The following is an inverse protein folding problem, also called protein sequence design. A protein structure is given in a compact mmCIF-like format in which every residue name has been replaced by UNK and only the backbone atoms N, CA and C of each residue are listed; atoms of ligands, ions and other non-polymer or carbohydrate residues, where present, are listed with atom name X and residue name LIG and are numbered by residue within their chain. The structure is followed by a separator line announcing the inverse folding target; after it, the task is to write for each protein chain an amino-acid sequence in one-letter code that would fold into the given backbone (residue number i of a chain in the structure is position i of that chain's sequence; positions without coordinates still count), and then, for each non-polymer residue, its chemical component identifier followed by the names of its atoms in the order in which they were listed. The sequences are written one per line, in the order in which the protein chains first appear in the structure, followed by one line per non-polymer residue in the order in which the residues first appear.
data_IF_010751068165
#
_entry.id   IF_010751068165
#
_cell.length_a   1.000
_cell.length_b   1.000
_cell.length_c   1.000
_cell.angle_alpha   90.00
_cell.angle_beta   90.00
_cell.angle_gamma   90.00
#
_symmetry.space_group_name_H-M   'P 1'
#
loop_
_entity.id
_entity.type
_entity.pdbx_description
1 polymer ?
#
# COMPACT_ATOMS: atom_id res chain seq x y z
N UNK A 1 12.20 35.45 79.12
CA UNK A 1 11.08 34.96 78.14
C UNK A 1 11.79 33.56 78.26
N UNK A 2 10.83 32.57 79.21
CA UNK A 2 11.31 31.16 79.44
C UNK A 2 11.81 30.17 77.65
N UNK A 3 12.58 29.74 78.48
CA UNK A 3 13.44 29.21 76.91
C UNK A 3 12.87 28.20 76.76
N UNK A 4 11.48 27.69 76.89
CA UNK A 4 10.65 26.64 76.38
C UNK A 4 9.66 27.30 75.53
N UNK A 5 9.51 28.52 75.37
CA UNK A 5 8.67 29.44 75.09
C UNK A 5 9.06 29.65 73.49
N UNK A 6 10.54 30.27 73.66
CA UNK A 6 11.20 30.05 72.44
C UNK A 6 11.10 29.15 71.78
N UNK A 7 11.55 27.91 72.07
CA UNK A 7 11.50 26.74 71.41
C UNK A 7 9.94 26.10 70.55
N UNK A 8 8.87 26.89 71.03
CA UNK A 8 7.68 26.60 70.45
C UNK A 8 7.00 27.41 69.58
N UNK A 9 7.81 29.01 69.63
CA UNK A 9 7.63 29.71 68.40
C UNK A 9 7.95 29.60 67.24
N UNK A 10 10.01 29.10 67.32
CA UNK A 10 10.49 28.40 66.35
C UNK A 10 10.12 27.50 65.68
N UNK A 11 9.56 26.26 66.36
CA UNK A 11 8.68 25.10 66.00
C UNK A 11 7.44 25.67 65.07
N UNK A 12 6.66 26.70 65.32
CA UNK A 12 5.67 26.67 64.47
C UNK A 12 5.70 27.45 63.04
N UNK A 13 6.22 28.80 63.72
CA UNK A 13 7.13 29.51 62.97
C UNK A 13 8.22 28.32 61.45
N UNK A 14 8.56 27.21 61.79
CA UNK A 14 9.35 26.28 60.50
C UNK A 14 8.51 25.49 60.40
N UNK A 15 7.33 24.93 60.87
CA UNK A 15 6.01 24.09 60.37
C UNK A 15 5.59 24.79 59.09
N UNK A 16 5.27 26.31 58.91
CA UNK A 16 4.38 26.79 58.12
C UNK A 16 5.18 27.35 57.06
N UNK A 17 6.59 27.24 57.16
CA UNK A 17 7.36 27.56 55.76
C UNK A 17 7.04 26.29 55.02
N UNK A 18 7.89 25.22 55.92
CA UNK A 18 7.58 24.03 55.20
C UNK A 18 6.45 23.67 54.05
N UNK A 19 5.13 23.88 55.27
CA UNK A 19 3.57 23.52 54.61
C UNK A 19 3.77 24.50 53.17
N UNK A 20 3.65 25.57 53.16
CA UNK A 20 4.14 26.94 51.94
C UNK A 20 4.89 26.18 50.64
N UNK A 21 6.09 25.49 51.21
CA UNK A 21 7.04 25.30 50.35
C UNK A 21 6.53 23.90 49.61
N UNK A 22 6.05 23.30 50.37
CA UNK A 22 5.11 22.20 49.41
C UNK A 22 4.03 22.72 48.25
N UNK A 23 3.41 23.62 49.07
CA UNK A 23 2.30 23.50 47.74
C UNK A 23 2.59 24.58 46.58
N UNK A 24 2.87 25.54 46.61
CA UNK A 24 3.68 26.22 45.99
C UNK A 24 4.54 25.25 44.84
N UNK A 25 5.53 24.57 45.26
CA UNK A 25 5.99 24.15 44.16
C UNK A 25 5.44 22.47 43.55
N UNK A 26 4.16 21.82 44.13
CA UNK A 26 2.98 21.07 43.60
C UNK A 26 2.37 21.92 42.80
N UNK A 27 1.89 23.08 43.01
CA UNK A 27 0.98 23.77 42.06
C UNK A 27 2.26 24.08 40.45
N UNK A 28 3.05 24.49 41.30
CA UNK A 28 4.23 24.89 39.81
C UNK A 28 4.57 23.57 38.97
N UNK A 29 4.91 22.47 39.45
CA UNK A 29 5.12 21.07 38.66
C UNK A 29 3.61 20.60 37.87
N UNK A 30 2.57 20.99 38.90
CA UNK A 30 1.41 20.39 37.95
C UNK A 30 1.00 21.62 36.72
N UNK A 31 1.42 23.18 36.81
CA UNK A 31 0.89 23.70 35.51
C UNK A 31 2.16 23.38 34.62
N UNK A 32 3.39 22.93 34.78
CA UNK A 32 4.30 21.96 33.89
C UNK A 32 3.73 20.98 32.64
N UNK A 33 3.39 20.05 34.02
CA UNK A 33 2.86 18.73 33.37
C UNK A 33 1.69 19.36 32.75
N UNK A 34 0.64 20.20 32.67
CA UNK A 34 -0.63 20.56 31.97
C UNK A 34 0.03 21.04 30.70
N UNK A 35 1.10 22.15 30.80
CA UNK A 35 1.53 22.50 29.46
C UNK A 35 2.47 21.59 28.62
N UNK A 36 3.13 20.69 29.15
CA UNK A 36 3.74 19.16 28.55
C UNK A 36 2.56 18.62 27.91
N UNK A 37 1.64 18.45 28.46
CA UNK A 37 0.76 17.45 27.71
C UNK A 37 -0.05 18.38 26.87
N UNK A 38 -0.78 20.09 26.60
CA UNK A 38 -1.14 20.30 25.70
C UNK A 38 0.00 20.15 24.40
N UNK A 39 1.19 20.95 24.78
CA UNK A 39 2.50 20.67 23.66
C UNK A 39 2.20 19.81 22.83
N UNK A 40 2.21 18.41 23.51
CA UNK A 40 1.90 16.93 23.10
C UNK A 40 1.30 16.95 21.95
N UNK A 41 -0.35 16.88 22.60
CA UNK A 41 -1.92 17.25 21.81
C UNK A 41 -1.66 18.28 20.70
N UNK A 42 -0.87 19.83 20.93
CA UNK A 42 -0.71 20.30 19.64
C UNK A 42 0.02 19.77 18.60
N UNK A 43 1.26 18.86 19.08
CA UNK A 43 1.76 18.39 18.08
C UNK A 43 1.48 17.21 17.60
N UNK A 44 0.47 16.43 18.00
CA UNK A 44 -0.09 15.51 17.61
C UNK A 44 -0.81 15.89 16.12
N UNK A 45 -1.55 17.05 16.55
CA UNK A 45 -2.62 18.13 15.44
C UNK A 45 -1.57 18.09 14.23
N UNK A 46 -0.32 18.68 14.37
CA UNK A 46 0.29 19.37 12.96
C UNK A 46 0.91 17.75 13.18
N UNK A 47 0.81 16.48 13.05
CA UNK A 47 1.79 15.55 12.90
C UNK A 47 3.13 15.19 13.13
N UNK A 48 3.49 16.38 14.14
CA UNK A 48 4.61 16.24 14.79
C UNK A 48 5.28 14.79 16.01
N UNK A 49 4.64 13.72 15.77
CA UNK A 49 5.34 12.56 16.71
C UNK A 49 5.69 12.49 17.16
N UNK A 50 6.93 13.08 16.75
CA UNK A 50 8.45 13.54 17.05
C UNK A 50 8.26 13.92 18.49
N UNK A 51 7.92 15.06 18.28
CA UNK A 51 8.22 16.03 19.62
C UNK A 51 6.77 16.09 20.49
N UNK A 52 5.42 14.88 19.83
CA UNK A 52 4.76 14.82 20.63
C UNK A 52 4.90 13.73 21.83
N UNK A 53 5.98 12.56 21.25
CA UNK A 53 6.20 12.05 22.68
C UNK A 53 7.18 12.57 23.38
N UNK A 54 8.49 13.12 22.75
CA UNK A 54 9.50 14.02 24.12
C UNK A 54 8.24 14.62 25.00
N UNK A 55 7.36 15.41 24.43
CA UNK A 55 6.41 16.01 25.64
C UNK A 55 5.49 15.41 26.52
N UNK A 56 5.00 14.28 26.18
CA UNK A 56 4.47 13.26 26.77
C UNK A 56 5.51 12.33 27.79
N UNK A 57 6.53 12.38 27.03
CA UNK A 57 7.67 11.83 27.76
C UNK A 57 8.07 12.64 29.25
N UNK A 58 8.37 14.00 28.50
CA UNK A 58 8.72 14.81 29.73
C UNK A 58 7.64 15.11 30.93
N UNK A 59 6.28 14.71 30.48
CA UNK A 59 5.04 14.83 31.69
C UNK A 59 4.71 13.91 32.64
N UNK A 60 5.18 12.41 31.54
CA UNK A 60 5.46 11.88 32.79
C UNK A 60 6.64 11.90 33.78
N UNK A 61 7.84 12.68 33.23
CA UNK A 61 8.82 12.90 34.46
C UNK A 61 8.25 13.62 35.53
N UNK A 62 7.50 14.63 35.22
CA UNK A 62 7.11 15.95 36.09
C UNK A 62 5.66 14.90 36.84
N UNK A 63 4.57 14.04 36.48
CA UNK A 63 4.37 12.99 37.01
C UNK A 63 4.64 11.91 36.77
N UNK A 64 4.87 11.16 37.35
CA UNK A 64 5.48 9.72 37.45
C UNK A 64 4.21 8.73 37.46
N UNK A 65 4.04 7.53 36.42
CA UNK A 65 2.70 6.96 37.02
C UNK A 65 1.45 7.40 36.25
N UNK A 66 1.53 8.73 35.51
CA UNK A 66 -0.17 9.32 34.81
C UNK A 66 -0.31 8.39 33.78
N UNK A 67 -1.68 7.98 34.11
CA UNK A 67 -2.29 7.13 32.80
C UNK A 67 -2.20 8.02 31.38
N UNK A 68 -2.97 8.85 31.92
CA UNK A 68 -3.23 9.98 30.50
C UNK A 68 -1.84 10.09 29.46
N UNK A 69 -1.00 10.29 30.06
CA UNK A 69 0.20 10.35 29.26
C UNK A 69 1.02 9.10 28.82
N UNK A 70 0.39 8.16 29.64
CA UNK A 70 1.15 6.68 29.07
C UNK A 70 -0.14 6.36 27.65
N UNK A 71 -1.46 6.55 27.84
CA UNK A 71 -2.15 6.35 26.95
C UNK A 71 -1.52 6.88 25.51
N UNK A 72 -1.51 8.60 25.44
CA UNK A 72 -1.23 8.86 24.18
C UNK A 72 0.45 8.60 24.18
N UNK A 73 1.21 8.14 24.46
CA UNK A 73 2.38 7.40 23.97
C UNK A 73 2.45 6.28 23.54
N UNK A 74 1.38 4.80 23.49
CA UNK A 74 1.39 4.18 23.69
C UNK A 74 0.33 4.22 21.74
N UNK A 75 -0.71 5.43 21.82
CA UNK A 75 -1.33 5.37 20.79
C UNK A 75 -0.48 6.05 19.56
N UNK A 76 0.40 6.78 20.10
CA UNK A 76 1.32 7.41 19.12
C UNK A 76 2.01 6.39 18.49
N UNK A 77 2.79 5.28 19.52
CA UNK A 77 3.51 4.43 19.10
C UNK A 77 2.92 3.52 17.98
N UNK A 78 1.83 2.91 18.39
CA UNK A 78 0.95 2.15 17.60
C UNK A 78 0.48 2.83 15.91
N UNK A 79 0.15 4.41 16.35
CA UNK A 79 -0.17 4.49 14.91
C UNK A 79 0.73 4.87 13.95
N UNK A 80 1.84 5.46 14.17
CA UNK A 80 3.85 5.24 13.52
C UNK A 80 3.59 3.65 13.04
N UNK A 81 3.38 2.80 14.14
CA UNK A 81 3.54 1.47 13.17
C UNK A 81 2.82 1.19 12.21
N UNK A 82 1.13 1.73 12.07
CA UNK A 82 0.38 1.56 11.36
C UNK A 82 0.89 2.15 9.75
N UNK A 83 1.53 3.47 10.38
CA UNK A 83 1.80 4.21 9.29
C UNK A 83 3.40 3.47 8.14
N UNK A 84 3.94 2.72 9.05
CA UNK A 84 5.09 2.23 8.53
C UNK A 84 4.99 0.77 7.87
N UNK A 85 3.55 0.19 8.29
CA UNK A 85 3.08 -0.97 8.04
C UNK A 85 2.40 -0.48 6.39
N UNK A 86 1.48 0.70 6.63
CA UNK A 86 0.69 1.04 5.21
C UNK A 86 1.80 1.29 3.94
N UNK A 87 2.80 2.36 4.29
CA UNK A 87 4.69 1.92 3.57
C UNK A 87 4.81 1.00 3.02
N UNK A 88 5.23 0.03 4.09
CA UNK A 88 5.34 -1.47 3.13
C UNK A 88 4.19 -1.98 2.78
N UNK A 89 3.20 -1.49 2.11
CA UNK A 89 1.70 -2.71 1.87
C UNK A 89 1.26 -3.81 2.60
N UNK A 90 1.55 -3.60 4.14
CA UNK A 90 1.04 -4.88 4.80
C UNK A 90 -0.56 -4.23 5.18
N UNK A 91 -1.37 -4.24 4.16
CA UNK A 91 -2.41 -3.67 4.73
C UNK A 91 -3.59 -4.17 5.91
N UNK A 92 -3.11 -5.28 5.51
CA UNK A 92 -3.94 -5.93 7.18
C UNK A 92 -3.22 -5.24 8.31
N UNK A 93 -2.10 -5.51 8.49
CA UNK A 93 -1.16 -5.31 9.49
C UNK A 93 -1.55 -4.09 10.06
N UNK A 94 -1.39 -3.13 8.96
CA UNK A 94 -1.65 -1.81 9.18
C UNK A 94 -3.07 -1.36 9.66
N UNK A 95 -4.32 -1.81 9.19
CA UNK A 95 -5.68 -1.63 9.22
C UNK A 95 -5.58 -1.81 11.15
N UNK A 96 -4.82 -3.36 11.46
CA UNK A 96 -5.50 -3.66 12.75
C UNK A 96 -4.71 -2.86 13.80
N UNK A 97 -3.71 -2.21 13.44
CA UNK A 97 -2.76 -1.12 14.15
C UNK A 97 -3.66 0.61 14.31
N UNK A 98 -4.22 0.68 13.09
CA UNK A 98 -5.72 1.90 13.30
C UNK A 98 -6.37 1.51 13.68
N UNK A 99 -6.87 -0.28 13.78
CA UNK A 99 -8.29 -0.41 14.56
C UNK A 99 -8.48 0.08 15.79
N UNK A 100 -6.90 -0.55 16.83
CA UNK A 100 -6.31 -0.11 17.96
C UNK A 100 -6.09 0.87 18.16
N UNK A 101 -5.67 2.08 17.35
CA UNK A 101 -5.72 3.78 18.07
C UNK A 101 -6.86 3.85 17.85
N UNK A 102 -8.12 3.80 16.89
CA UNK A 102 -9.69 4.20 16.82
C UNK A 102 -10.39 3.87 18.14
N UNK A 103 -9.58 2.67 18.56
CA UNK A 103 -10.60 2.12 19.72
C UNK A 103 -9.93 2.61 21.12
N UNK A 104 -8.84 3.25 21.17
CA UNK A 104 -8.57 3.95 22.35
C UNK A 104 -9.25 5.09 23.09
N UNK A 105 -9.54 4.75 24.54
CA UNK A 105 -10.41 5.46 25.57
C UNK A 105 -9.06 5.99 25.87
N UNK A 106 -9.83 7.65 26.18
CA UNK A 106 -8.78 8.86 27.50
C UNK A 106 -7.38 9.19 26.17
N UNK A 107 -7.80 8.77 24.98
CA UNK A 107 -6.54 9.52 24.25
C UNK A 107 -6.65 10.62 23.46
N UNK A 108 -6.00 10.90 21.91
CA UNK A 108 -6.09 12.06 21.22
C UNK A 108 -7.45 11.35 20.62
N UNK A 109 -8.32 12.66 20.44
CA UNK A 109 -9.77 12.36 19.46
C UNK A 109 -9.05 12.69 18.20
N UNK A 110 -7.97 13.59 17.95
CA UNK A 110 -7.15 13.34 16.45
C UNK A 110 -6.83 12.01 15.91
N UNK A 111 -6.05 11.24 16.89
CA UNK A 111 -5.68 10.21 16.56
C UNK A 111 -6.65 9.13 16.24
N UNK A 112 -7.46 9.11 17.45
CA UNK A 112 -8.87 8.30 16.62
C UNK A 112 -9.29 8.50 15.90
N UNK A 113 -9.66 9.66 15.39
CA UNK A 113 -10.55 10.01 13.92
C UNK A 113 -9.78 9.61 12.66
N UNK A 114 -8.22 10.16 12.28
CA UNK A 114 -7.37 9.40 11.81
C UNK A 114 -7.35 8.16 11.41
N UNK A 115 -7.53 7.32 12.31
CA UNK A 115 -7.26 5.98 12.72
C UNK A 115 -8.11 5.27 12.17
N UNK A 116 -9.32 5.88 12.69
CA UNK A 116 -10.91 5.31 12.07
C UNK A 116 -11.18 5.57 10.31
N UNK A 117 -10.73 6.73 9.95
CA UNK A 117 -10.31 7.11 8.36
C UNK A 117 -9.29 5.74 7.74
N UNK A 118 -8.60 5.91 7.90
CA UNK A 118 -7.31 5.20 7.74
C UNK A 118 -7.80 3.44 7.84
N UNK A 119 -8.67 3.04 8.68
CA UNK A 119 -8.83 1.92 9.05
C UNK A 119 -10.25 1.10 7.88
N UNK A 120 -11.15 2.31 8.04
CA UNK A 120 -12.36 2.23 6.41
C UNK A 120 -11.36 2.22 5.53
N UNK A 121 -10.69 2.68 4.78
CA UNK A 121 -10.03 3.20 3.82
C UNK A 121 -9.11 1.49 3.54
N UNK A 122 -8.51 0.96 4.54
CA UNK A 122 -7.88 -0.06 4.24
C UNK A 122 -9.10 -1.23 4.18
N UNK A 123 -9.50 -1.37 4.62
CA UNK A 123 -11.00 -2.65 4.69
C UNK A 123 -10.89 -2.74 3.43
N UNK A 124 -11.56 -1.14 2.67
CA UNK A 124 -12.06 -1.03 1.13
C UNK A 124 -11.06 -1.77 0.08
N UNK A 125 -9.47 -1.06 0.60
CA UNK A 125 -8.65 -1.00 -0.37
C UNK A 125 -8.21 -2.92 -0.43
N UNK A 126 -7.93 -3.87 0.83
CA UNK A 126 -7.94 -5.01 0.75
C UNK A 126 -9.29 -5.58 0.24
N UNK A 127 -10.13 -5.37 0.42
CA UNK A 127 -11.47 -6.16 -0.75
C UNK A 127 -11.28 -5.89 -2.30
N UNK A 128 -10.86 -4.32 -2.23
CA UNK A 128 -10.60 -4.23 -3.76
C UNK A 128 -9.08 -5.39 -4.46
N UNK A 129 -8.35 -5.09 -3.66
CA UNK A 129 -6.90 -5.94 -4.31
C UNK A 129 -7.46 -7.17 -4.15
N UNK A 130 -8.54 -7.80 -3.80
CA UNK A 130 -8.72 -9.56 -3.44
C UNK A 130 -9.86 -9.34 -5.07
N UNK A 131 -10.41 -8.72 -5.71
CA UNK A 131 -10.67 -8.42 -6.26
C UNK A 131 -10.22 -8.65 -7.65
N UNK A 132 -9.26 -7.47 -7.59
CA UNK A 132 -8.59 -7.58 -8.72
C UNK A 132 -7.54 -8.44 -9.02
N UNK A 133 -6.46 -8.82 -7.66
CA UNK A 133 -5.69 -10.28 -8.17
C UNK A 133 -6.48 -11.12 -8.67
N UNK A 134 -8.01 -11.54 -8.12
CA UNK A 134 -8.49 -12.93 -9.17
C UNK A 134 -9.05 -12.45 -10.25
N UNK A 135 -9.22 -11.16 -10.65
CA UNK A 135 -9.57 -10.73 -11.97
C UNK A 135 -7.73 -11.57 -13.00
N UNK A 136 -6.70 -10.68 -12.29
CA UNK A 136 -5.92 -10.77 -12.96
C UNK A 136 -5.43 -12.25 -13.06
N UNK A 137 -5.58 -13.08 -12.09
CA UNK A 137 -5.13 -14.86 -12.08
C UNK A 137 -5.87 -14.65 -13.08
N UNK A 138 -7.21 -14.71 -13.48
CA UNK A 138 -7.96 -15.92 -14.33
C UNK A 138 -7.52 -14.99 -16.12
N UNK A 139 -6.95 -13.38 -15.90
CA UNK A 139 -6.41 -13.10 -17.22
C UNK A 139 -5.17 -13.83 -17.88
N UNK A 140 -4.29 -13.77 -16.72
CA UNK A 140 -3.65 -14.42 -16.97
C UNK A 140 -3.79 -16.20 -17.61
N UNK A 141 -4.30 -16.90 -17.05
CA UNK A 141 -4.75 -17.98 -17.11
C UNK A 141 -5.23 -18.13 -18.52
N UNK A 142 -6.53 -17.08 -18.86
CA UNK A 142 -6.83 -16.88 -20.36
C UNK A 142 -5.67 -16.77 -21.38
N UNK A 143 -5.11 -15.62 -21.42
CA UNK A 143 -4.02 -15.57 -21.99
C UNK A 143 -2.89 -16.46 -21.82
N UNK A 144 -2.53 -17.38 -21.21
CA UNK A 144 -2.13 -18.94 -21.44
C UNK A 144 -2.36 -19.64 -22.07
N UNK A 145 -3.76 -19.69 -22.21
CA UNK A 145 -4.30 -20.73 -23.64
C UNK A 145 -5.27 -20.13 -24.21
N UNK A 146 -4.16 -18.58 -24.75
CA UNK A 146 -4.26 -17.82 -25.87
C UNK A 146 -5.41 -17.36 -26.58
N UNK A 147 -6.70 -17.27 -25.36
CA UNK A 147 -7.82 -16.39 -25.37
C UNK A 147 -7.26 -15.38 -25.00
N UNK A 148 -7.02 -14.65 -25.35
CA UNK A 148 -6.49 -12.95 -25.67
C UNK A 148 -7.56 -12.06 -25.36
N UNK A 149 -8.40 -12.27 -26.38
CA UNK A 149 -9.60 -11.02 -26.04
C UNK A 149 -10.50 -11.13 -24.73
N UNK A 150 -10.80 -12.83 -24.80
CA UNK A 150 -11.45 -12.76 -22.97
C UNK A 150 -10.37 -12.56 -21.56
N UNK A 151 -8.91 -12.13 -21.90
CA UNK A 151 -8.48 -12.22 -20.77
C UNK A 151 -8.19 -10.80 -21.00
N UNK A 152 -8.35 -9.63 -21.94
CA UNK A 152 -8.23 -8.42 -21.91
C UNK A 152 -10.08 -7.71 -21.30
N UNK A 153 -11.05 -8.90 -21.60
CA UNK A 153 -12.41 -8.37 -20.63
C UNK A 153 -12.17 -8.30 -19.35
N UNK A 154 -11.16 -9.47 -18.30
CA UNK A 154 -10.53 -9.45 -17.13
C UNK A 154 -10.01 -8.52 -16.59
N UNK A 155 -8.83 -8.12 -17.84
CA UNK A 155 -8.75 -6.88 -17.31
C UNK A 155 -9.00 -5.56 -17.39
N UNK A 156 -9.90 -5.41 -18.16
CA UNK A 156 -11.03 -3.81 -17.82
C UNK A 156 -11.62 -4.00 -16.31
N UNK A 157 -11.61 -5.24 -15.73
CA UNK A 157 -11.97 -5.14 -14.25
C UNK A 157 -11.18 -4.28 -13.22
N UNK A 158 -9.76 -4.17 -13.56
CA UNK A 158 -8.72 -3.51 -12.96
C UNK A 158 -8.75 -2.21 -13.37
N UNK A 159 -8.10 -2.33 -14.81
CA UNK A 159 -8.49 -0.95 -15.43
C UNK A 159 -9.43 0.17 -15.65
N UNK A 160 -10.10 -0.05 -15.61
CA UNK A 160 -11.68 0.27 -15.89
C UNK A 160 -12.01 0.96 -14.31
N UNK A 161 -11.20 0.33 -13.74
CA UNK A 161 -11.38 0.62 -11.94
C UNK A 161 -11.27 2.19 -11.57
N UNK A 162 -11.86 3.32 -11.25
CA UNK A 162 -12.06 4.97 -11.59
C UNK A 162 -10.55 5.69 -10.83
N UNK A 163 -10.17 4.87 -9.82
CA UNK A 163 -9.19 5.12 -8.87
C UNK A 163 -8.15 3.91 -8.86
N UNK A 164 -8.12 3.20 -9.64
CA UNK A 164 -7.15 2.68 -10.29
C UNK A 164 -5.61 3.12 -9.63
N UNK A 165 -5.47 4.62 -10.45
CA UNK A 165 -3.93 5.21 -10.15
C UNK A 165 -3.36 5.40 -8.65
N UNK A 166 -4.59 5.16 -7.85
CA UNK A 166 -4.03 5.02 -6.91
C UNK A 166 -2.87 4.53 -6.29
N UNK A 167 -1.86 4.54 -5.29
CA UNK A 167 -0.60 4.11 -5.30
C UNK A 167 -0.95 2.84 -4.45
N UNK A 168 -1.79 2.71 -3.75
CA UNK A 168 -2.41 0.65 -3.57
C UNK A 168 -2.40 0.27 -4.25
N UNK A 169 -2.92 0.59 -5.75
CA UNK A 169 -3.22 -0.67 -7.08
C UNK A 169 -1.83 -0.17 -7.44
N UNK A 170 -1.05 0.43 -7.62
CA UNK A 170 0.42 0.22 -8.67
C UNK A 170 0.65 -0.85 -9.22
N UNK A 171 0.93 -1.64 -7.98
CA UNK A 171 1.25 -3.14 -8.71
C UNK A 171 0.68 -3.86 -9.82
N UNK A 172 -0.44 -3.94 -8.92
CA UNK A 172 -1.92 -4.40 -9.75
C UNK A 172 -1.75 -4.04 -11.22
N UNK A 173 -1.70 -2.50 -11.37
CA UNK A 173 -2.28 -1.95 -12.30
C UNK A 173 -0.85 -1.88 -13.49
N UNK A 174 0.22 -2.03 -13.00
CA UNK A 174 1.26 -2.32 -13.64
C UNK A 174 1.62 -3.99 -14.62
N UNK A 175 0.45 -5.04 -13.84
CA UNK A 175 1.17 -6.15 -14.08
C UNK A 175 -0.22 -6.00 -15.50
N UNK A 176 -1.67 -5.37 -14.97
CA UNK A 176 -2.41 -5.56 -15.94
C UNK A 176 -2.60 -4.67 -16.95
N UNK A 177 -1.68 -3.36 -17.10
CA UNK A 177 -1.15 -2.86 -17.92
C UNK A 177 -0.38 -3.54 -19.21
N UNK A 178 0.82 -4.74 -18.60
CA UNK A 178 1.95 -5.32 -18.99
C UNK A 178 1.09 -5.84 -19.92
N UNK A 179 0.02 -7.22 -19.40
CA UNK A 179 -0.55 -8.13 -19.86
C UNK A 179 -1.58 -7.65 -20.90
N UNK A 180 -2.15 -6.95 -20.45
CA UNK A 180 -3.05 -6.36 -21.78
C UNK A 180 -2.17 -5.66 -23.22
N UNK A 181 -1.05 -5.13 -22.61
CA UNK A 181 -0.03 -4.66 -24.12
C UNK A 181 -0.07 -5.66 -24.72
N UNK A 182 0.75 -6.75 -23.94
CA UNK A 182 0.75 -8.43 -24.52
C UNK A 182 -0.36 -9.06 -25.55
N UNK A 183 -1.21 -8.95 -25.27
CA UNK A 183 -2.60 -9.89 -25.70
C UNK A 183 -2.99 -9.06 -26.78
N UNK A 184 -2.69 -7.53 -26.98
CA UNK A 184 -2.90 -6.53 -28.06
C UNK A 184 -2.31 -6.88 -28.63
N UNK A 185 -1.15 -6.78 -28.53
CA UNK A 185 0.32 -7.06 -29.84
C UNK A 185 -0.22 -8.70 -30.59
N UNK A 186 -0.30 -9.50 -29.33
CA UNK A 186 -0.79 -10.63 -30.10
C UNK A 186 -2.12 -11.07 -31.27
N UNK A 187 -3.05 -10.27 -30.61
CA UNK A 187 -4.58 -9.76 -31.50
C UNK A 187 -4.42 -8.87 -32.52
N UNK A 188 -3.33 -8.10 -32.85
CA UNK A 188 -2.87 -7.16 -33.86
C UNK A 188 -2.12 -7.97 -34.70
N UNK A 189 -1.02 -8.85 -34.36
CA UNK A 189 -0.19 -9.95 -35.24
C UNK A 189 -1.35 -10.77 -35.77
N UNK A 190 -2.30 -11.39 -35.00
CA UNK A 190 -3.64 -12.35 -36.07
C UNK A 190 -4.40 -11.19 -36.80
N UNK A 191 -4.46 -10.03 -37.20
CA UNK A 191 -5.20 -9.13 -37.85
C UNK A 191 -6.12 -8.36 -37.29
N UNK A 192 -6.41 -8.42 -35.70
CA UNK A 192 -7.80 -7.99 -35.07
C UNK A 192 -7.52 -6.80 -34.77
N UNK A 193 -8.81 -5.84 -34.99
CA UNK A 193 -8.39 -4.28 -34.53
C UNK A 193 -8.68 -4.47 -32.63
N UNK A 194 -8.11 -3.49 -32.67
CA UNK A 194 -7.87 -3.61 -31.00
C UNK A 194 -7.91 -2.26 -30.67
N UNK A 195 -8.72 -1.57 -29.52
CA UNK A 195 -9.19 -0.18 -29.45
C UNK A 195 -7.93 -0.26 -28.09
N UNK A 196 -7.53 0.88 -28.04
CA UNK A 196 -6.21 1.70 -27.41
C UNK A 196 -6.85 2.50 -26.65
N UNK A 197 -6.69 2.86 -25.05
CA UNK A 197 -6.70 4.11 -24.38
C UNK A 197 -5.64 4.68 -24.12
N UNK A 198 -5.02 6.00 -25.17
CA UNK A 198 -3.74 5.88 -25.34
C UNK A 198 -3.32 7.61 -23.71
N UNK A 199 -3.74 6.70 -22.94
CA UNK A 199 -3.45 6.96 -21.70
C UNK A 199 -2.17 7.09 -20.67
N UNK A 200 -1.02 6.71 -21.42
CA UNK A 200 0.42 6.59 -20.78
C UNK A 200 1.26 7.62 -21.76
N UNK A 201 1.26 9.06 -21.22
CA UNK A 201 1.93 10.24 -21.58
C UNK A 201 3.38 9.37 -20.72
N UNK A 202 3.92 8.74 -20.70
CA UNK A 202 5.46 8.39 -20.54
C UNK A 202 6.56 7.78 -20.65
N UNK A 203 6.73 7.77 -22.60
CA UNK A 203 7.87 7.87 -22.80
C UNK A 203 7.24 7.63 -24.30
N UNK A 204 7.77 8.70 -24.71
CA UNK A 204 7.74 8.97 -26.29
C UNK A 204 9.14 8.47 -26.88
N UNK A 205 9.52 7.15 -26.63
CA UNK A 205 10.11 6.11 -27.67
C UNK A 205 9.10 5.41 -28.37
N UNK A 206 8.43 6.24 -29.48
CA UNK A 206 7.78 5.41 -30.03
C UNK A 206 8.17 3.93 -30.24
N UNK A 207 7.41 2.94 -30.46
CA UNK A 207 7.87 1.91 -30.47
C UNK A 207 8.53 1.33 -31.71
N UNK A 208 9.91 1.51 -32.10
CA UNK A 208 10.38 1.03 -33.25
C UNK A 208 10.35 -0.22 -33.30
N UNK A 209 9.06 -0.80 -33.51
CA UNK A 209 9.29 -1.92 -34.29
C UNK A 209 7.38 -2.66 -34.12
N UNK A 210 6.70 -1.69 -34.64
CA UNK A 210 5.58 -2.15 -35.01
C UNK A 210 5.66 -3.20 -36.16
N UNK A 211 6.77 -4.67 -35.60
CA UNK A 211 6.41 -5.52 -36.33
C UNK A 211 5.44 -6.81 -35.30
N UNK A 212 4.53 -6.93 -36.05
CA UNK A 212 4.12 -8.19 -36.47
C UNK A 212 4.73 -9.79 -36.74
N UNK A 213 4.41 -10.55 -36.10
CA UNK A 213 5.62 -11.84 -36.46
C UNK A 213 6.14 -11.55 -37.88
N UNK A 214 7.66 -11.65 -37.78
CA UNK A 214 8.49 -10.62 -38.60
C UNK A 214 8.76 -11.52 -40.31
N UNK A 215 8.58 -10.88 -41.36
CA UNK A 215 8.31 -11.96 -42.37
C UNK A 215 9.17 -13.32 -42.97
N UNK A 216 10.50 -13.13 -41.86
CA UNK A 216 11.44 -14.02 -41.34
C UNK A 216 11.75 -15.48 -40.83
N UNK A 217 10.72 -14.65 -39.17
CA UNK A 217 10.42 -16.11 -38.65
C UNK A 217 9.00 -16.61 -39.18
N UNK A 218 8.53 -15.97 -39.78
CA UNK A 218 7.11 -16.75 -40.50
C UNK A 218 7.63 -17.38 -41.66
N UNK A 219 8.36 -16.86 -42.78
CA UNK A 219 9.61 -18.11 -43.48
C UNK A 219 9.83 -18.86 -42.97
N UNK A 220 11.00 -18.67 -41.90
CA UNK A 220 11.22 -19.71 -40.73
C UNK A 220 10.85 -20.96 -40.58
N UNK A 221 9.40 -20.73 -40.13
CA UNK A 221 8.41 -21.38 -39.57
C UNK A 221 7.70 -22.12 -40.72
N UNK A 222 7.27 -21.75 -41.54
CA UNK A 222 7.23 -22.26 -43.35
C UNK A 222 8.00 -23.39 -43.33
N UNK A 223 9.57 -23.14 -43.54
CA UNK A 223 10.66 -24.03 -44.01
C UNK A 223 10.73 -25.14 -42.92
N UNK A 224 10.66 -24.80 -41.60
CA UNK A 224 10.21 -26.08 -40.61
C UNK A 224 9.49 -26.99 -40.47
N UNK A 225 7.97 -26.73 -40.94
CA UNK A 225 6.78 -27.58 -41.15
C UNK A 225 6.84 -28.44 -42.61
N UNK A 226 7.61 -27.52 -43.99
CA UNK A 226 8.01 -28.16 -44.83
C UNK A 226 9.22 -29.07 -45.06
N UNK A 227 9.86 -29.32 -43.96
CA UNK A 227 10.97 -30.30 -43.62
C UNK A 227 10.42 -31.18 -42.80
N UNK A 228 9.47 -31.38 -42.12
CA UNK A 228 9.06 -32.06 -41.07
C UNK A 228 7.28 -32.80 -42.10
N UNK A 229 7.33 -32.44 -43.64
CA UNK A 229 6.31 -33.28 -44.12
C UNK A 229 4.82 -32.47 -43.90
N UNK A 230 4.77 -31.48 -43.36
CA UNK A 230 3.70 -31.07 -43.46
C UNK A 230 3.66 -29.49 -44.50
N UNK A 231 2.33 -29.68 -45.19
CA UNK A 231 1.82 -29.02 -45.92
C UNK A 231 1.19 -27.75 -45.86
N UNK A 232 1.88 -26.89 -45.60
CA UNK A 232 1.49 -25.18 -44.73
C UNK A 232 0.73 -24.56 -46.20
N UNK A 233 0.27 -24.82 -46.85
CA UNK A 233 -0.96 -24.46 -47.99
C UNK A 233 -2.50 -24.55 -47.41
N UNK A 234 -2.42 -25.81 -46.83
CA UNK A 234 -3.37 -26.19 -46.16
C UNK A 234 -3.67 -25.67 -44.63
N UNK A 235 -2.91 -24.57 -44.10
CA UNK A 235 -2.81 -23.88 -42.86
C UNK A 235 -3.31 -22.51 -43.20
N UNK A 236 -4.56 -22.28 -42.43
CA UNK A 236 -5.18 -20.73 -42.71
C UNK A 236 -3.49 -19.56 -42.24
N UNK A 237 -3.72 -18.86 -42.67
CA UNK A 237 -2.45 -17.66 -42.49
C UNK A 237 -2.66 -17.57 -40.90
N UNK A 238 -3.64 -17.36 -39.97
CA UNK A 238 -4.14 -16.55 -38.55
C UNK A 238 -3.52 -18.12 -37.99
N UNK A 239 -4.07 -19.51 -38.86
CA UNK A 239 -3.53 -20.74 -37.77
C UNK A 239 -2.22 -21.10 -37.67
N UNK A 240 -1.35 -20.84 -38.81
CA UNK A 240 0.08 -20.43 -39.13
C UNK A 240 0.18 -19.61 -38.18
N UNK A 241 -0.02 -18.74 -37.68
CA UNK A 241 0.50 -17.66 -36.90
C UNK A 241 0.48 -17.39 -35.44
N UNK A 242 -0.97 -18.37 -35.17
CA UNK A 242 -0.95 -18.98 -34.05
C UNK A 242 -0.15 -20.05 -33.71
N UNK A 243 0.41 -20.78 -34.19
CA UNK A 243 1.27 -21.63 -33.93
C UNK A 243 2.79 -21.71 -33.48
N UNK A 244 3.26 -20.48 -34.65
CA UNK A 244 4.41 -19.80 -34.45
C UNK A 244 4.44 -19.38 -32.79
N UNK A 245 3.13 -18.27 -32.58
CA UNK A 245 3.30 -17.18 -31.05
C UNK A 245 3.06 -18.97 -30.15
N UNK A 246 2.71 -19.49 -30.47
CA UNK A 246 2.72 -20.90 -29.69
C UNK A 246 4.03 -21.38 -28.84
N UNK A 247 4.74 -21.57 -30.64
CA UNK A 247 6.12 -22.18 -30.39
C UNK A 247 7.17 -21.44 -29.61
N UNK A 248 6.84 -19.88 -30.08
CA UNK A 248 8.14 -19.01 -29.45
C UNK A 248 7.49 -18.99 -27.80
N UNK A 249 6.17 -19.00 -27.06
CA UNK A 249 5.92 -19.01 -26.22
C UNK A 249 6.52 -20.14 -25.34
N UNK A 250 6.21 -21.47 -26.07
CA UNK A 250 6.53 -22.85 -25.39
C UNK A 250 8.41 -22.53 -25.46
N UNK A 251 9.20 -21.94 -25.64
CA UNK A 251 10.32 -22.16 -26.80
C UNK A 251 10.30 -23.18 -27.51
N UNK A 252 9.76 -23.99 -27.94
CA UNK A 252 9.56 -24.87 -28.63
C UNK A 252 9.61 -24.92 -30.38
N UNK A 253 9.92 -25.79 -31.16
CA UNK A 253 9.98 -25.72 -32.43
C UNK A 253 8.80 -25.40 -32.74
N UNK A 254 8.29 -25.32 -34.10
CA UNK A 254 6.32 -25.31 -34.69
C UNK A 254 6.27 -26.36 -35.28
N UNK A 255 6.85 -27.54 -35.69
CA UNK A 255 6.77 -28.73 -35.79
C UNK A 255 6.43 -29.36 -34.35
N UNK A 256 6.99 -29.39 -33.22
CA UNK A 256 7.10 -29.77 -31.81
C UNK A 256 5.64 -29.44 -31.47
N UNK A 257 5.05 -27.87 -32.00
CA UNK A 257 3.90 -27.94 -30.88
C UNK A 257 2.44 -28.16 -31.60
N UNK A 258 2.88 -28.49 -33.39
CA UNK A 258 1.64 -29.12 -34.26
C UNK A 258 1.48 -30.69 -33.78
N UNK A 259 2.71 -31.36 -33.17
CA UNK A 259 2.64 -32.69 -33.03
C UNK A 259 1.76 -32.97 -31.45
N UNK A 260 2.28 -31.79 -30.71
CA UNK A 260 0.96 -32.56 -29.62
C UNK A 260 0.16 -31.36 -29.38
N UNK A 261 -0.76 -31.32 -30.31
CA UNK A 261 -2.03 -30.97 -30.43
C UNK A 261 -3.34 -31.86 -30.63
#
# INVERSE_FOLDING_TARGET
MKRWVWWSLVAVITAVIFIGFGYTKKVATQKDYEQLVARGQANIDRADYKQAKINFQDALKKKQNDKPAQIYLKQIATYQAGLKLLKQKQYQAARLNFQMVAATDGGSSTLVRRSANLQTELKEVIKELKIFKTAYDKAYKLSSRYQYSASNTKLAVILGYGSIDQDYYRTIRQKAKKLQGYNNYVLRSLGYTVEVDDDSAETKVAPKNDKAISPERLAKAKKELARAGVNTKKLSPTELKRLIIKADREHKSVVKVLKEK
#
